data_IF_042001667432
#
_entry.id   IF_042001667432
#
_cell.length_a   1.000
_cell.length_b   1.000
_cell.length_c   1.000
_cell.angle_alpha   90.00
_cell.angle_beta   90.00
_cell.angle_gamma   90.00
#
_symmetry.space_group_name_H-M   'P 1'
#
loop_
_entity.id
_entity.type
_entity.pdbx_description
1 polymer ?
#
# COMPACT_ATOMS: atom_id res chain seq x y z
N UNK A 1 -21.06 50.26 -34.76
CA UNK A 1 -22.20 50.32 -35.16
C UNK A 1 -22.96 49.17 -35.97
N UNK A 2 -24.15 48.89 -35.62
CA UNK A 2 -25.64 49.94 -35.12
C UNK A 2 -25.79 48.94 -33.97
N UNK A 3 -27.02 49.99 -33.46
CA UNK A 3 -27.87 49.25 -31.88
C UNK A 3 -29.61 49.71 -32.08
N UNK A 4 -30.25 48.82 -32.46
CA UNK A 4 -31.74 49.03 -31.70
C UNK A 4 -32.32 47.67 -31.72
N UNK A 5 -33.72 47.35 -30.60
CA UNK A 5 -33.69 47.83 -29.49
C UNK A 5 -35.70 47.39 -29.33
N UNK A 6 -35.67 46.56 -27.97
CA UNK A 6 -36.89 46.66 -27.32
C UNK A 6 -38.10 45.72 -28.31
N UNK A 7 -39.30 45.64 -27.61
CA UNK A 7 -39.78 45.62 -26.29
C UNK A 7 -41.28 44.36 -26.03
N UNK A 8 -41.73 44.09 -24.96
CA UNK A 8 -42.80 43.57 -24.07
C UNK A 8 -43.62 43.29 -25.31
N UNK A 9 -44.51 42.00 -24.95
CA UNK A 9 -44.92 41.23 -23.71
C UNK A 9 -46.22 41.67 -23.16
N UNK A 10 -47.20 40.61 -22.26
CA UNK A 10 -48.12 40.37 -21.58
C UNK A 10 -48.53 39.44 -21.08
N UNK A 11 -49.52 39.18 -19.96
CA UNK A 11 -49.95 37.91 -19.54
C UNK A 11 -51.21 38.25 -19.33
N UNK A 12 -52.03 37.01 -19.33
CA UNK A 12 -53.22 36.09 -18.87
C UNK A 12 -53.55 35.31 -18.28
N UNK A 13 -54.42 34.94 -17.46
CA UNK A 13 -54.85 33.77 -16.87
C UNK A 13 -56.18 33.82 -16.49
N UNK A 14 -56.42 32.48 -16.57
CA UNK A 14 -57.89 31.94 -16.16
C UNK A 14 -58.33 30.42 -15.35
N UNK A 15 -59.11 30.01 -14.49
CA UNK A 15 -58.99 29.28 -13.65
C UNK A 15 -59.91 27.86 -14.31
N UNK A 16 -59.77 26.73 -13.92
CA UNK A 16 -60.77 25.61 -13.24
C UNK A 16 -62.04 25.42 -13.19
N UNK A 17 -62.88 24.52 -13.65
CA UNK A 17 -63.21 23.76 -12.93
C UNK A 17 -63.30 22.33 -12.53
N UNK A 18 -63.77 21.76 -11.62
CA UNK A 18 -63.62 20.07 -11.59
C UNK A 18 -65.05 19.74 -11.09
N UNK A 19 -65.69 18.42 -11.46
CA UNK A 19 -66.79 18.17 -11.02
C UNK A 19 -66.23 16.77 -10.12
N UNK A 20 -67.63 15.53 -9.61
CA UNK A 20 -66.94 14.59 -8.73
C UNK A 20 -67.87 13.77 -9.41
N UNK A 21 -67.45 12.25 -8.78
CA UNK A 21 -68.13 11.00 -8.64
C UNK A 21 -67.68 9.42 -8.62
N UNK A 22 -67.67 8.78 -7.30
CA UNK A 22 -67.50 7.86 -6.57
C UNK A 22 -68.30 6.27 -7.24
N UNK A 23 -68.38 5.21 -6.63
CA UNK A 23 -67.25 4.41 -6.57
C UNK A 23 -67.21 3.18 -6.96
N UNK A 24 -66.05 2.18 -6.35
CA UNK A 24 -66.36 0.40 -6.72
C UNK A 24 -65.38 -0.62 -5.46
N UNK A 25 -66.10 -1.45 -5.36
CA UNK A 25 -66.11 -2.27 -3.86
C UNK A 25 -66.03 -4.28 -4.98
N UNK A 26 -66.01 -5.45 -4.61
CA UNK A 26 -64.85 -5.77 -3.09
C UNK A 26 -63.64 -5.81 -3.39
N UNK A 27 -62.39 -6.06 -2.20
CA UNK A 27 -62.37 -7.79 -1.11
C UNK A 27 -62.05 -9.23 -1.75
N UNK A 28 -61.50 -9.92 -0.88
CA UNK A 28 -60.31 -10.08 -1.23
C UNK A 28 -59.53 -11.42 -1.23
N UNK A 29 -58.67 -12.24 -1.52
CA UNK A 29 -58.12 -13.05 -1.30
C UNK A 29 -56.94 -13.31 -0.39
N UNK A 30 -56.40 -14.79 0.08
CA UNK A 30 -56.18 -15.21 1.24
C UNK A 30 -54.24 -14.75 1.15
N UNK A 31 -53.64 -14.91 2.18
CA UNK A 31 -52.52 -15.15 2.49
C UNK A 31 -51.59 -16.34 2.24
N UNK A 32 -50.39 -16.25 2.49
CA UNK A 32 -49.19 -17.62 2.11
C UNK A 32 -47.89 -17.23 2.88
N UNK A 33 -47.03 -17.81 3.41
CA UNK A 33 -46.30 -16.59 3.97
C UNK A 33 -44.67 -16.17 3.69
N UNK A 34 -44.72 -15.21 4.08
CA UNK A 34 -43.28 -14.60 4.36
C UNK A 34 -42.38 -15.01 5.18
N UNK A 35 -41.21 -15.81 4.10
CA UNK A 35 -40.41 -17.23 4.85
C UNK A 35 -39.75 -15.79 4.92
N UNK A 36 -39.09 -15.00 5.84
CA UNK A 36 -38.04 -14.57 6.91
C UNK A 36 -37.26 -16.04 7.25
N UNK A 37 -35.96 -15.95 6.61
CA UNK A 37 -35.10 -16.86 7.81
C UNK A 37 -34.93 -15.79 9.09
N UNK A 38 -35.19 -16.24 10.01
CA UNK A 38 -34.14 -15.28 11.28
C UNK A 38 -33.24 -15.65 12.05
N UNK A 39 -32.44 -15.25 10.43
CA UNK A 39 -31.06 -14.62 10.77
C UNK A 39 -30.65 -13.39 11.98
N UNK A 40 -30.39 -14.07 12.89
CA UNK A 40 -30.04 -13.06 14.35
C UNK A 40 -28.87 -12.19 13.05
N UNK A 41 -28.61 -11.16 13.07
CA UNK A 41 -27.80 -9.84 12.93
C UNK A 41 -26.94 -10.79 13.74
N UNK A 42 -25.58 -10.44 13.03
CA UNK A 42 -24.29 -10.94 13.38
C UNK A 42 -23.65 -9.91 14.60
N UNK A 43 -22.54 -9.65 15.43
CA UNK A 43 -22.14 -8.83 15.69
C UNK A 43 -22.03 -7.49 14.73
N UNK A 44 -22.03 -6.68 15.08
CA UNK A 44 -21.46 -5.15 14.19
C UNK A 44 -20.05 -5.33 13.63
N UNK A 45 -19.84 -4.88 12.96
CA UNK A 45 -18.87 -5.07 11.71
C UNK A 45 -19.52 -3.74 10.66
N UNK A 46 -18.57 -2.65 10.85
CA UNK A 46 -19.24 -1.44 10.25
C UNK A 46 -18.76 -0.61 8.84
N UNK A 47 -16.96 -1.00 8.90
CA UNK A 47 -16.30 -1.17 7.70
C UNK A 47 -16.23 -2.28 7.08
N UNK A 48 -16.28 -3.12 7.44
CA UNK A 48 -16.09 -4.77 6.36
C UNK A 48 -14.69 -4.91 6.70
N UNK A 49 -14.02 -4.46 7.37
CA UNK A 49 -12.61 -5.18 7.56
C UNK A 49 -12.52 -6.91 8.21
N UNK A 50 -13.64 -6.87 9.14
CA UNK A 50 -14.07 -8.10 9.50
C UNK A 50 -14.20 -8.33 10.93
N UNK A 51 -12.90 -7.51 11.64
CA UNK A 51 -13.59 -7.13 12.80
C UNK A 51 -14.40 -6.90 13.18
N UNK A 52 -15.31 -7.07 14.74
CA UNK A 52 -16.14 -6.69 14.59
C UNK A 52 -16.11 -5.62 16.34
N UNK A 53 -17.05 -4.64 16.68
CA UNK A 53 -17.66 -3.59 16.66
C UNK A 53 -17.32 -3.89 18.29
N UNK A 54 -17.00 -5.12 19.01
CA UNK A 54 -16.86 -4.67 20.56
C UNK A 54 -15.32 -5.53 20.46
N UNK A 55 -15.21 -6.43 19.97
CA UNK A 55 -13.58 -6.94 19.69
C UNK A 55 -12.41 -5.05 19.29
N UNK A 56 -12.79 -4.49 18.65
CA UNK A 56 -12.52 -3.29 17.87
C UNK A 56 -12.45 -2.61 19.17
N UNK A 57 -13.22 -1.88 19.87
CA UNK A 57 -13.13 -1.16 20.95
C UNK A 57 -12.59 -2.17 22.59
N UNK A 58 -12.00 -2.96 22.35
CA UNK A 58 -11.19 -3.86 22.89
C UNK A 58 -9.41 -3.84 23.11
N UNK A 59 -9.23 -3.80 21.52
CA UNK A 59 -8.05 -4.08 21.17
C UNK A 59 -7.49 -2.24 21.03
N UNK A 60 -8.22 -1.69 20.56
CA UNK A 60 -8.13 0.27 20.41
C UNK A 60 -8.64 0.85 19.13
N UNK A 61 -8.90 -0.22 18.08
CA UNK A 61 -9.49 0.68 17.21
C UNK A 61 -10.31 1.22 16.43
N UNK A 62 -10.33 2.35 15.62
CA UNK A 62 -11.81 2.84 15.54
C UNK A 62 -12.95 2.23 14.13
N UNK A 63 -13.82 1.63 15.38
CA UNK A 63 -14.51 0.87 14.35
C UNK A 63 -16.11 1.52 13.34
N UNK A 64 -15.18 2.71 12.91
CA UNK A 64 -16.18 2.96 11.44
C UNK A 64 -14.70 3.07 10.42
N UNK A 65 -13.56 3.46 10.79
CA UNK A 65 -12.62 2.86 9.93
C UNK A 65 -12.00 1.92 9.73
N UNK A 66 -11.26 1.37 8.49
CA UNK A 66 -10.73 -0.18 7.89
C UNK A 66 -9.78 -0.63 8.17
N UNK A 67 -8.54 0.31 8.91
CA UNK A 67 -7.01 0.35 8.85
C UNK A 67 -6.79 1.27 10.11
N UNK A 68 -6.64 1.28 11.20
CA UNK A 68 -7.00 2.33 11.87
C UNK A 68 -5.58 3.21 12.15
N UNK A 69 -4.35 2.64 11.61
CA UNK A 69 -3.13 3.57 11.54
C UNK A 69 -2.56 3.72 10.15
N UNK A 70 -3.02 3.76 8.67
CA UNK A 70 -3.07 3.99 7.63
C UNK A 70 -1.72 2.85 6.74
N UNK A 71 -1.82 2.20 7.00
CA UNK A 71 -0.52 1.00 6.57
C UNK A 71 -0.54 0.42 5.35
N UNK A 72 -2.33 -0.02 5.13
CA UNK A 72 -2.93 -0.83 4.37
C UNK A 72 -3.61 -2.17 4.53
N UNK A 73 -3.12 -2.75 5.68
CA UNK A 73 -3.10 -3.91 5.95
C UNK A 73 -5.08 -3.27 7.22
N UNK A 74 -5.52 -4.46 6.67
CA UNK A 74 -6.87 -4.35 7.56
C UNK A 74 -6.48 -4.88 9.46
N UNK A 75 -7.49 -4.02 10.32
CA UNK A 75 -6.79 -4.34 11.96
C UNK A 75 -7.55 -6.05 11.72
N UNK A 76 -8.60 -6.36 11.45
CA UNK A 76 -9.70 -7.60 11.99
C UNK A 76 -8.18 -8.46 11.09
N UNK A 77 -7.79 -8.84 10.26
CA UNK A 77 -6.80 -9.64 9.19
C UNK A 77 -5.52 -9.52 10.33
N UNK A 78 -5.32 -8.60 10.54
CA UNK A 78 -3.82 -8.19 11.54
C UNK A 78 -4.32 -8.94 12.95
N UNK A 79 -5.24 -8.77 13.81
CA UNK A 79 -5.60 -9.05 14.90
C UNK A 79 -5.71 -10.82 14.86
N UNK A 80 -5.70 -11.59 13.70
CA UNK A 80 -5.70 -12.80 13.15
C UNK A 80 -5.05 -13.35 12.61
N UNK A 81 -4.66 -13.05 11.68
CA UNK A 81 -3.97 -13.95 9.96
C UNK A 81 -2.02 -13.95 10.41
N UNK A 82 -2.22 -15.57 9.91
CA UNK A 82 -0.97 -16.07 10.51
C UNK A 82 -0.09 -15.15 9.25
N UNK A 83 -0.78 -14.84 7.92
CA UNK A 83 0.40 -14.44 7.01
C UNK A 83 0.83 -13.21 7.13
N UNK A 84 0.19 -12.43 8.40
CA UNK A 84 0.70 -10.50 8.76
C UNK A 84 1.19 -10.82 10.25
N UNK A 85 1.81 -12.05 10.68
CA UNK A 85 2.36 -12.20 11.95
C UNK A 85 3.17 -11.64 12.35
N UNK A 86 2.81 -10.58 13.44
CA UNK A 86 3.75 -9.56 14.09
C UNK A 86 3.60 -8.18 13.89
N UNK A 87 1.88 -8.32 12.82
CA UNK A 87 1.31 -6.63 12.81
C UNK A 87 0.65 -6.56 14.02
N UNK A 88 0.58 -5.17 14.04
CA UNK A 88 -0.19 -4.21 15.36
C UNK A 88 -1.27 -3.33 14.50
N UNK A 89 -2.66 -3.16 14.93
CA UNK A 89 -3.42 -2.16 14.05
C UNK A 89 -3.33 -0.98 14.51
N UNK A 90 -2.17 -0.53 15.34
CA UNK A 90 -2.63 0.52 16.28
C UNK A 90 -0.94 1.40 16.38
N UNK A 91 0.35 0.38 15.46
CA UNK A 91 1.23 0.94 14.76
C UNK A 91 1.65 0.34 13.42
N UNK A 92 1.93 1.21 12.92
CA UNK A 92 1.79 0.81 11.14
C UNK A 92 3.47 0.05 10.82
N UNK A 93 2.76 -1.52 10.22
CA UNK A 93 3.75 -2.35 9.73
C UNK A 93 4.56 -1.89 8.25
N UNK A 94 5.30 -2.80 7.74
CA UNK A 94 5.79 -2.59 6.11
C UNK A 94 6.55 -3.84 6.37
N UNK A 95 5.30 -5.22 5.45
CA UNK A 95 5.95 -6.23 5.06
C UNK A 95 6.67 -6.29 3.54
N UNK A 96 8.26 -6.94 4.03
CA UNK A 96 8.86 -7.13 2.66
C UNK A 96 8.88 -8.46 2.52
N UNK A 97 9.17 -9.09 1.73
CA UNK A 97 9.23 -10.58 0.95
C UNK A 97 10.63 -10.42 0.19
N UNK A 98 11.33 -11.13 0.55
CA UNK A 98 12.51 -10.77 -0.28
C UNK A 98 13.65 -12.33 -0.59
N UNK A 99 13.06 -12.40 -2.30
CA UNK A 99 13.75 -13.32 -2.69
C UNK A 99 15.55 -13.23 -3.07
N UNK A 100 15.80 -13.54 -3.21
CA UNK A 100 17.91 -13.97 -3.22
C UNK A 100 18.38 -15.07 -4.71
N UNK A 101 18.79 -14.65 -5.80
CA UNK A 101 19.22 -15.64 -6.86
C UNK A 101 20.95 -15.30 -6.76
N UNK A 102 21.25 -16.92 -7.25
CA UNK A 102 22.86 -17.07 -7.94
C UNK A 102 23.24 -17.33 -6.82
N UNK A 103 24.45 -16.25 -6.50
CA UNK A 103 25.41 -15.68 -4.89
C UNK A 103 24.91 -14.95 -4.13
N UNK A 104 23.48 -14.47 -4.35
CA UNK A 104 23.02 -13.22 -3.43
C UNK A 104 22.57 -13.66 -1.98
N UNK A 105 22.50 -13.09 -0.72
CA UNK A 105 21.44 -13.23 0.29
C UNK A 105 21.74 -11.74 0.51
N UNK A 106 20.70 -11.17 1.30
CA UNK A 106 20.13 -10.00 2.01
C UNK A 106 21.32 -10.69 3.37
N UNK A 107 22.23 -9.98 4.21
CA UNK A 107 23.03 -10.49 5.41
C UNK A 107 21.86 -10.08 6.74
N UNK A 108 21.85 -10.35 7.52
CA UNK A 108 21.26 -9.91 8.72
C UNK A 108 20.96 -8.53 9.28
N UNK A 109 22.48 -8.14 9.58
CA UNK A 109 23.13 -7.18 9.61
C UNK A 109 22.40 -5.63 8.47
N UNK A 110 21.70 -6.55 7.67
CA UNK A 110 20.86 -5.15 6.37
C UNK A 110 19.78 -5.05 7.06
N UNK A 111 19.28 -6.24 7.09
CA UNK A 111 17.75 -6.43 7.93
C UNK A 111 17.37 -5.60 9.44
N UNK A 112 19.02 -5.91 10.26
CA UNK A 112 18.91 -5.25 11.76
C UNK A 112 18.86 -3.85 11.21
N UNK A 113 19.21 -3.38 10.36
CA UNK A 113 19.76 -1.46 9.88
C UNK A 113 18.58 -1.23 8.99
N UNK A 114 17.29 -2.20 8.30
CA UNK A 114 16.66 -1.53 7.45
C UNK A 114 15.26 -1.52 8.98
N UNK A 115 15.17 -2.21 9.70
CA UNK A 115 13.91 -2.48 10.90
C UNK A 115 14.24 -1.52 11.62
N UNK A 116 15.69 -1.60 12.18
CA UNK A 116 16.01 -0.16 13.07
C UNK A 116 15.66 1.52 12.43
N UNK A 117 15.79 1.66 11.21
CA UNK A 117 15.49 2.74 10.45
C UNK A 117 14.11 3.13 10.56
N UNK A 118 13.39 1.95 10.02
CA UNK A 118 11.75 2.21 10.04
C UNK A 118 11.61 2.39 11.86
N UNK A 119 11.56 1.85 12.73
CA UNK A 119 11.25 2.15 14.03
C UNK A 119 11.81 3.34 15.11
N UNK A 120 13.15 3.75 14.19
CA UNK A 120 13.48 5.56 14.23
C UNK A 120 12.88 6.37 13.85
N UNK A 121 11.64 6.06 12.68
CA UNK A 121 11.03 7.06 11.92
C UNK A 121 9.70 7.89 12.59
N UNK A 122 10.12 9.18 12.36
CA UNK A 122 9.46 10.51 12.99
C UNK A 122 7.94 10.26 12.65
N UNK A 123 6.65 9.39 12.29
CA UNK A 123 5.51 9.05 12.22
C UNK A 123 4.84 8.47 13.29
N UNK A 124 3.72 9.49 13.84
CA UNK A 124 3.32 9.15 15.51
C UNK A 124 2.25 8.29 14.73
N UNK A 125 1.80 7.06 15.69
CA UNK A 125 0.64 5.95 15.61
C UNK A 125 -0.38 6.11 16.56
N UNK A 126 -1.74 5.77 15.71
CA UNK A 126 -2.64 5.68 16.81
C UNK A 126 -2.62 5.26 18.34
N UNK A 127 -1.68 4.51 18.78
CA UNK A 127 -1.30 4.00 20.31
C UNK A 127 -0.63 5.50 21.21
N UNK A 128 -0.33 5.92 20.20
CA UNK A 128 0.76 7.09 20.90
C UNK A 128 2.32 7.29 20.54
N UNK A 129 2.83 5.85 20.02
CA UNK A 129 4.18 5.89 19.73
C UNK A 129 4.97 6.31 19.16
N UNK A 130 5.99 6.33 17.87
CA UNK A 130 6.26 6.34 16.74
C UNK A 130 6.86 5.46 16.30
N UNK A 131 7.44 5.49 14.61
CA UNK A 131 7.75 4.67 14.35
C UNK A 131 6.81 3.62 13.63
N UNK A 132 7.66 2.55 12.10
CA UNK A 132 7.00 1.98 11.80
C UNK A 132 7.87 0.47 11.73
N UNK A 133 6.76 -0.71 12.16
CA UNK A 133 7.77 -1.69 12.38
C UNK A 133 7.59 -2.49 10.74
N UNK A 134 9.10 -2.54 9.89
CA UNK A 134 9.36 -3.38 9.39
C UNK A 134 9.68 -4.78 9.31
N UNK A 135 9.15 -5.64 8.84
CA UNK A 135 8.89 -7.17 8.47
C UNK A 135 9.70 -7.39 7.08
N UNK A 136 10.71 -8.19 7.37
CA UNK A 136 11.57 -8.50 6.25
C UNK A 136 11.52 -10.12 6.37
N UNK A 137 11.14 -10.89 5.34
CA UNK A 137 10.89 -12.02 5.18
C UNK A 137 11.81 -12.56 4.42
N UNK A 138 12.71 -13.18 4.03
CA UNK A 138 13.16 -14.33 3.18
C UNK A 138 12.65 -15.28 2.64
N UNK A 139 12.27 -15.73 1.59
CA UNK A 139 11.37 -16.53 0.90
C UNK A 139 12.59 -17.58 -0.25
N UNK A 140 12.25 -17.30 -1.51
CA UNK A 140 13.03 -18.38 -2.27
C UNK A 140 14.39 -17.87 -2.54
N UNK A 141 15.09 -19.15 -3.18
CA UNK A 141 16.22 -19.77 -3.65
C UNK A 141 16.55 -19.59 -5.02
N UNK A 142 16.41 -18.40 -6.11
CA UNK A 142 15.66 -18.29 -7.50
C UNK A 142 16.93 -19.22 -7.90
N UNK A 143 16.89 -19.81 -9.18
CA UNK A 143 17.86 -20.71 -9.65
C UNK A 143 17.89 -19.58 -10.88
N UNK A 144 18.51 -18.39 -10.88
CA UNK A 144 18.84 -17.53 -11.91
C UNK A 144 20.36 -17.83 -12.98
N UNK A 145 20.46 -17.18 -13.80
CA UNK A 145 21.70 -17.23 -14.66
C UNK A 145 21.47 -16.20 -15.82
N UNK A 146 23.01 -15.38 -15.50
CA UNK A 146 22.84 -14.14 -16.14
C UNK A 146 22.18 -13.35 -15.23
N UNK A 147 21.94 -11.97 -16.04
CA UNK A 147 21.22 -10.38 -15.92
C UNK A 147 20.12 -10.81 -15.60
N UNK A 148 18.71 -10.33 -14.56
CA UNK A 148 17.48 -10.18 -14.47
C UNK A 148 17.03 -9.23 -14.95
N UNK A 149 16.30 -8.98 -16.32
CA UNK A 149 15.05 -7.99 -16.48
C UNK A 149 14.51 -7.26 -16.04
N UNK A 150 14.63 -6.15 -15.48
CA UNK A 150 13.07 -5.56 -14.77
C UNK A 150 11.51 -5.82 -15.63
N UNK A 151 11.95 -5.68 -17.08
CA UNK A 151 11.14 -5.86 -17.96
C UNK A 151 10.92 -7.28 -18.61
N UNK A 152 9.36 -7.64 -19.07
CA UNK A 152 9.27 -8.89 -19.69
C UNK A 152 10.19 -8.92 -21.19
N UNK A 153 11.04 -10.23 -20.90
CA UNK A 153 11.98 -10.39 -22.20
C UNK A 153 12.37 -12.16 -21.92
N UNK A 154 13.10 -12.27 -23.46
CA UNK A 154 13.81 -13.64 -23.11
C UNK A 154 14.79 -14.02 -22.26
N UNK A 155 14.68 -15.05 -21.43
CA UNK A 155 15.73 -15.15 -20.44
C UNK A 155 14.83 -15.13 -19.31
N UNK A 156 15.64 -14.88 -17.66
CA UNK A 156 15.49 -14.67 -16.81
C UNK A 156 14.86 -13.08 -16.46
N UNK A 157 13.52 -13.10 -16.20
CA UNK A 157 13.00 -11.66 -16.01
C UNK A 157 11.92 -11.44 -14.85
N UNK A 158 12.10 -9.94 -14.07
CA UNK A 158 10.96 -9.94 -12.74
C UNK A 158 10.12 -10.50 -12.91
N UNK A 159 9.28 -9.64 -14.00
CA UNK A 159 7.54 -10.80 -14.18
C UNK A 159 7.38 -12.12 -14.46
N UNK A 160 8.44 -12.68 -14.51
CA UNK A 160 8.47 -14.20 -14.62
C UNK A 160 8.31 -14.18 -12.90
N UNK A 161 9.69 -13.98 -12.93
CA UNK A 161 10.02 -14.25 -11.38
C UNK A 161 9.16 -13.81 -10.25
N UNK A 162 8.13 -12.76 -10.12
CA UNK A 162 7.14 -12.28 -9.03
C UNK A 162 5.92 -13.36 -9.79
N UNK A 163 5.38 -13.90 -10.50
CA UNK A 163 4.35 -15.15 -11.20
C UNK A 163 4.59 -16.20 -10.67
N UNK A 164 6.08 -16.64 -10.26
CA UNK A 164 6.26 -18.02 -9.70
C UNK A 164 6.56 -18.06 -8.60
N UNK A 165 7.35 -16.82 -7.88
CA UNK A 165 8.02 -17.22 -6.34
C UNK A 165 7.29 -16.02 -5.65
N UNK A 166 6.55 -14.65 -5.99
CA UNK A 166 6.17 -14.22 -5.50
C UNK A 166 4.93 -14.95 -4.11
N UNK A 167 5.61 -15.49 -2.74
CA UNK A 167 4.71 -16.38 -2.06
C UNK A 167 3.32 -15.37 -1.39
N UNK A 168 3.47 -13.89 -0.97
CA UNK A 168 2.43 -13.49 -0.24
C UNK A 168 1.96 -12.44 -1.33
N UNK A 169 1.88 -12.83 -2.25
CA UNK A 169 1.12 -12.32 -3.35
C UNK A 169 -0.71 -11.84 -3.31
N UNK A 170 -1.09 -11.13 -2.61
CA UNK A 170 -2.26 -10.24 -2.00
C UNK A 170 -2.19 -10.17 -0.70
N UNK A 171 -1.18 -10.14 -0.08
CA UNK A 171 -1.29 -9.70 1.56
C UNK A 171 -0.54 -8.66 2.10
N UNK A 172 -1.16 -8.13 1.16
CA UNK A 172 0.10 -6.53 1.56
C UNK A 172 1.61 -5.75 1.27
N UNK A 173 2.35 -7.54 1.57
CA UNK A 173 3.42 -7.58 1.12
C UNK A 173 4.30 -6.83 -0.44
N UNK A 174 5.39 -5.73 -0.41
CA UNK A 174 6.26 -5.39 -1.08
C UNK A 174 7.07 -6.50 -1.39
N UNK A 175 7.01 -6.69 -2.68
CA UNK A 175 7.96 -8.26 -3.32
C UNK A 175 9.38 -8.11 -3.96
N UNK A 176 10.69 -8.35 -3.20
CA UNK A 176 11.97 -8.01 -3.14
C UNK A 176 13.13 -8.91 -4.24
N UNK A 177 13.17 -8.89 -5.00
CA UNK A 177 14.39 -9.56 -5.70
C UNK A 177 15.38 -9.28 -6.11
N UNK A 178 16.76 -9.94 -5.08
CA UNK A 178 18.45 -10.22 -4.92
C UNK A 178 19.01 -10.54 -6.03
N UNK A 179 19.70 -9.92 -7.04
CA UNK A 179 20.43 -10.83 -8.03
C UNK A 179 21.84 -9.85 -8.08
N UNK A 180 23.18 -11.12 -8.80
CA UNK A 180 23.93 -10.87 -9.13
C UNK A 180 24.33 -9.14 -10.41
N UNK A 181 23.40 -9.52 -11.36
CA UNK A 181 23.40 -8.59 -12.26
C UNK A 181 21.46 -7.97 -12.40
N UNK A 182 21.64 -6.91 -12.21
CA UNK A 182 20.29 -6.35 -12.72
C UNK A 182 20.25 -6.08 -14.13
N UNK A 183 19.16 -5.47 -14.76
CA UNK A 183 19.26 -5.07 -16.22
C UNK A 183 17.90 -4.51 -16.60
N UNK A 184 17.89 -2.67 -16.88
CA UNK A 184 16.60 -2.64 -17.53
C UNK A 184 17.10 -1.53 -18.65
N UNK A 185 16.20 -2.28 -19.29
CA UNK A 185 15.97 -2.02 -21.01
C UNK A 185 17.30 -2.43 -21.89
N UNK A 186 17.90 -2.98 -21.49
CA UNK A 186 18.76 -3.92 -21.61
C UNK A 186 20.72 -3.20 -21.53
N UNK A 187 19.78 -2.57 -20.22
CA UNK A 187 21.06 -1.33 -19.66
C UNK A 187 21.22 -2.13 -18.24
N UNK A 188 22.81 -2.42 -17.33
CA UNK A 188 23.12 -2.78 -16.20
C UNK A 188 22.83 -1.83 -15.36
N UNK A 189 22.38 -1.57 -14.11
CA UNK A 189 21.64 -0.80 -13.20
C UNK A 189 21.93 -1.52 -11.74
N UNK A 190 22.49 -0.60 -10.90
CA UNK A 190 22.32 -1.17 -9.33
C UNK A 190 21.12 -1.38 -8.69
N UNK A 191 19.78 -1.23 -9.59
CA UNK A 191 18.22 -1.81 -8.92
C UNK A 191 17.59 -1.00 -10.20
N UNK A 192 16.19 -1.42 -9.81
CA UNK A 192 15.13 -1.02 -10.39
C UNK A 192 13.71 -1.15 -9.82
N UNK A 193 13.06 -0.72 -8.78
CA UNK A 193 11.83 -0.70 -8.34
C UNK A 193 10.80 0.40 -8.92
N UNK A 194 9.44 -0.17 -8.12
CA UNK A 194 8.37 0.70 -8.54
C UNK A 194 7.26 0.23 -7.86
N UNK A 195 6.16 1.23 -7.11
CA UNK A 195 5.08 0.76 -6.74
C UNK A 195 4.86 -0.91 -6.00
N UNK A 196 5.21 -0.97 -4.82
CA UNK A 196 5.22 -2.57 -4.29
C UNK A 196 6.19 -3.52 -4.98
N UNK A 197 6.78 -3.01 -5.14
CA UNK A 197 7.88 -3.75 -6.06
C UNK A 197 9.38 -3.39 -6.50
N UNK A 198 10.66 -4.67 -6.36
CA UNK A 198 11.76 -4.07 -5.96
C UNK A 198 12.69 -5.26 -6.69
N UNK A 199 13.81 -5.22 -7.61
CA UNK A 199 14.49 -5.75 -8.13
C UNK A 199 16.00 -5.01 -7.90
N UNK A 200 16.71 -5.46 -7.21
CA UNK A 200 18.01 -4.62 -6.66
C UNK A 200 18.97 -5.71 -6.33
N UNK A 201 20.42 -5.04 -6.72
CA UNK A 201 22.20 -5.79 -6.98
C UNK A 201 22.63 -6.52 -5.50
N UNK A 202 23.31 -7.25 -5.57
CA UNK A 202 23.37 -7.64 -4.66
C UNK A 202 25.48 -7.20 -4.33
N UNK A 203 26.07 -6.34 -4.18
CA UNK A 203 27.42 -6.17 -4.28
C UNK A 203 28.21 -6.57 -3.45
N UNK A 204 29.14 -7.00 -3.13
CA UNK A 204 30.01 -7.92 -2.30
C UNK A 204 30.90 -6.58 -1.72
N UNK A 205 30.18 -5.40 -0.90
CA UNK A 205 30.67 -4.84 -0.16
C UNK A 205 29.73 -4.86 1.29
N UNK A 206 30.37 -3.86 2.04
CA UNK A 206 29.80 -3.66 3.09
C UNK A 206 28.69 -3.14 3.09
N UNK A 207 27.37 -2.98 3.79
CA UNK A 207 26.02 -2.31 3.70
C UNK A 207 25.73 -2.02 2.79
N UNK A 208 26.27 -2.16 0.78
CA UNK A 208 26.01 -1.65 -0.46
C UNK A 208 24.52 -2.84 -0.56
N UNK A 209 24.45 -3.61 -0.16
CA UNK A 209 23.01 -4.19 -0.57
C UNK A 209 21.61 -4.27 0.25
N UNK A 210 21.82 -3.81 1.42
CA UNK A 210 20.75 -3.16 2.05
C UNK A 210 20.38 -1.34 1.96
N UNK A 211 22.00 -0.73 1.72
CA UNK A 211 21.31 0.60 0.99
C UNK A 211 20.74 0.67 -0.25
N UNK A 212 20.96 -0.38 -1.24
CA UNK A 212 20.27 -0.13 -2.48
C UNK A 212 19.03 -0.65 -2.37
N UNK A 213 18.81 -1.53 -1.89
CA UNK A 213 17.36 -2.24 -0.97
C UNK A 213 16.45 -1.18 -0.35
N UNK A 214 17.21 -0.22 0.39
CA UNK A 214 16.52 0.59 0.85
C UNK A 214 16.30 1.92 -0.16
N UNK A 215 16.56 2.13 -0.78
CA UNK A 215 16.86 3.22 -2.40
C UNK A 215 15.43 2.32 -3.04
N UNK A 216 15.49 1.25 -3.01
CA UNK A 216 13.98 0.57 -3.55
C UNK A 216 13.06 0.34 -3.19
N UNK A 217 13.38 0.17 -2.04
CA UNK A 217 12.01 0.70 -1.15
C UNK A 217 11.22 1.71 -0.92
N UNK A 218 12.39 2.46 -1.04
CA UNK A 218 11.86 4.60 -1.04
C UNK A 218 10.65 4.02 -1.95
N UNK A 219 10.76 3.55 -3.35
CA UNK A 219 10.78 3.29 -4.52
C UNK A 219 9.12 3.29 -4.19
N UNK A 220 9.36 1.32 -3.76
CA UNK A 220 8.34 0.65 -3.61
C UNK A 220 7.15 1.15 -2.90
N UNK A 221 7.56 1.96 -1.40
CA UNK A 221 6.71 2.65 -0.82
C UNK A 221 6.29 4.57 -1.59
N UNK A 222 6.61 5.09 -2.62
CA UNK A 222 6.46 6.21 -3.78
C UNK A 222 7.37 7.11 -3.65
N UNK A 223 8.26 7.06 -2.91
CA UNK A 223 9.27 8.01 -3.36
C UNK A 223 10.00 7.91 -5.08
N UNK A 224 9.82 9.21 -5.31
CA UNK A 224 10.11 9.30 -6.53
C UNK A 224 10.98 10.73 -6.99
N UNK A 225 11.40 10.82 -8.51
CA UNK A 225 12.25 12.54 -9.22
C UNK A 225 11.24 12.82 -9.30
N UNK A 226 9.88 12.47 -9.03
CA UNK A 226 8.58 13.28 -9.85
C UNK A 226 8.41 14.59 -7.98
N UNK A 227 8.66 13.16 -7.22
CA UNK A 227 7.92 13.65 -6.04
C UNK A 227 8.75 15.01 -5.42
N UNK A 228 10.41 14.64 -5.49
CA UNK A 228 11.56 15.73 -5.08
C UNK A 228 12.91 15.44 -5.93
N UNK A 229 13.31 16.41 -6.64
CA UNK A 229 14.59 16.70 -7.20
C UNK A 229 15.91 16.09 -6.70
N UNK A 230 15.75 15.73 -5.17
CA UNK A 230 16.85 15.30 -4.90
C UNK A 230 16.69 13.83 -5.12
N UNK A 231 15.35 13.15 -5.15
CA UNK A 231 15.51 11.57 -5.47
C UNK A 231 16.44 11.59 -6.91
N UNK A 232 16.85 10.39 -7.11
CA UNK A 232 17.27 9.66 -8.54
C UNK A 232 18.12 10.80 -9.00
N UNK A 233 18.77 11.53 -8.35
CA UNK A 233 19.56 13.06 -8.22
C UNK A 233 20.88 12.86 -8.01
N UNK A 234 21.69 13.79 -8.39
CA UNK A 234 23.25 14.48 -7.47
C UNK A 234 22.92 15.69 -7.67
N UNK A 235 21.75 16.40 -7.94
CA UNK A 235 21.71 17.67 -7.88
C UNK A 235 21.67 18.51 -6.79
N UNK A 236 20.83 17.72 -5.75
CA UNK A 236 20.65 18.60 -3.73
C UNK A 236 21.76 17.24 -3.04
N UNK A 237 23.06 18.05 -2.47
CA UNK A 237 24.01 17.56 -1.77
C UNK A 237 23.13 16.78 -0.76
N UNK A 238 24.12 15.81 -0.13
CA UNK A 238 23.61 14.83 0.82
C UNK A 238 23.65 15.82 1.88
N UNK A 239 24.19 16.52 2.53
CA UNK A 239 24.45 17.02 3.79
C UNK A 239 23.13 18.14 3.33
N UNK A 240 22.18 18.23 2.81
CA UNK A 240 21.13 19.09 2.34
C UNK A 240 19.40 17.95 2.12
N UNK A 241 19.86 17.44 2.09
CA UNK A 241 18.61 15.89 1.84
C UNK A 241 20.00 14.30 2.28
N UNK A 242 19.60 14.13 3.39
CA UNK A 242 19.90 13.09 3.97
C UNK A 242 19.91 11.41 3.81
N UNK A 243 19.17 11.27 2.62
CA UNK A 243 18.44 10.26 2.36
C UNK A 243 18.89 9.21 1.68
N UNK A 244 18.94 7.93 1.71
CA UNK A 244 18.97 6.99 0.62
C UNK A 244 18.55 7.17 -0.83
N UNK A 245 17.60 7.99 -1.13
CA UNK A 245 17.34 8.35 -2.34
C UNK A 245 17.82 9.34 -3.21
N UNK A 246 19.21 9.52 -2.38
CA UNK A 246 20.13 10.98 -2.70
C UNK A 246 20.91 10.27 -3.52
N UNK A 247 21.39 10.27 -4.75
CA UNK A 247 22.80 9.56 -5.06
C UNK A 247 24.06 10.49 -4.90
N UNK A 248 24.06 11.18 -4.27
CA UNK A 248 25.22 11.58 -3.12
C UNK A 248 25.72 10.45 -2.02
N UNK A 249 24.59 10.26 -1.97
CA UNK A 249 24.64 8.97 -0.21
C UNK A 249 25.99 7.91 -0.14
N UNK A 250 26.42 8.19 0.74
CA UNK A 250 27.68 7.24 1.22
C UNK A 250 26.44 5.99 1.58
N UNK A 251 27.10 4.54 0.73
CA UNK A 251 26.92 3.40 1.08
C UNK A 251 26.39 2.64 2.35
N UNK A 252 26.09 3.80 3.46
CA UNK A 252 26.03 3.00 4.41
C UNK A 252 25.05 4.24 5.30
N UNK A 253 24.15 5.27 4.36
CA UNK A 253 23.13 5.80 4.62
C UNK A 253 22.22 4.35 4.03
N UNK A 254 21.19 4.39 5.16
CA UNK A 254 19.93 3.74 5.03
C UNK A 254 18.14 4.83 5.44
N UNK A 255 18.61 5.46 5.86
CA UNK A 255 17.97 6.00 6.22
C UNK A 255 17.00 7.74 5.29
N UNK A 256 15.75 7.47 5.49
CA UNK A 256 15.46 8.63 4.78
C UNK A 256 15.45 10.21 5.52
N UNK A 257 15.13 11.02 4.63
CA UNK A 257 15.65 12.57 5.03
C UNK A 257 13.96 12.80 6.27
N UNK A 258 14.11 13.24 7.22
CA UNK A 258 13.48 14.14 8.24
C UNK A 258 13.49 15.43 8.02
N UNK A 259 14.73 15.89 6.75
CA UNK A 259 15.12 17.25 7.10
C UNK A 259 14.30 18.24 6.65
N UNK A 260 14.57 19.34 6.75
CA UNK A 260 13.98 20.67 6.24
C UNK A 260 14.78 21.07 4.42
N UNK A 261 14.45 19.82 3.41
CA UNK A 261 15.10 19.99 2.51
C UNK A 261 13.73 19.21 1.78
N UNK A 262 13.60 17.95 2.24
CA UNK A 262 12.27 17.34 1.33
C UNK A 262 12.17 16.28 2.69
N UNK A 263 10.82 16.16 3.31
CA UNK A 263 11.15 15.23 4.38
C UNK A 263 9.83 14.16 3.49
N UNK A 264 10.84 12.66 3.63
CA UNK A 264 10.62 11.76 2.77
C UNK A 264 9.87 11.07 4.00
N UNK A 265 9.69 11.08 5.02
CA UNK A 265 9.17 10.09 6.11
C UNK A 265 7.75 10.74 6.25
N UNK A 266 7.16 12.45 6.36
CA UNK A 266 6.03 12.59 6.09
C UNK A 266 5.72 12.86 4.80
N UNK A 267 6.56 12.46 3.92
CA UNK A 267 5.77 12.24 2.77
C UNK A 267 5.39 10.48 2.77
N UNK A 268 6.09 9.74 3.26
CA UNK A 268 5.77 8.45 3.38
C UNK A 268 4.12 8.21 3.97
N UNK A 269 4.51 8.44 5.54
CA UNK A 269 2.96 9.10 6.01
C UNK A 269 2.09 9.60 5.38
N UNK A 270 1.76 9.95 4.63
CA UNK A 270 0.70 10.47 3.87
C UNK A 270 0.23 10.01 2.34
N UNK A 271 1.66 9.78 1.80
CA UNK A 271 1.40 8.70 0.17
C UNK A 271 2.10 7.51 0.32
N UNK A 272 2.26 6.82 1.44
CA UNK A 272 2.54 5.59 1.37
C UNK A 272 1.86 4.50 0.48
N UNK A 273 2.50 4.01 -0.55
CA UNK A 273 2.07 3.01 -2.03
C UNK A 273 2.03 1.88 -1.14
N UNK A 274 0.62 1.53 -0.34
CA UNK A 274 0.47 0.11 0.01
C UNK A 274 -0.29 -1.39 -1.19
N UNK A 275 0.64 -2.09 -1.04
CA UNK A 275 -0.04 -3.38 -2.07
C UNK A 275 -1.19 -3.73 -1.23
N UNK A 276 -1.74 -5.26 -2.36
CA UNK A 276 -3.22 -5.00 -2.03
C UNK A 276 -3.48 -6.49 -0.99
N UNK A 277 -4.65 -6.31 -0.34
CA UNK A 277 -5.08 -7.43 0.66
C UNK A 277 -5.65 -8.12 0.13
N UNK A 278 -6.03 -7.92 -0.90
CA UNK A 278 -7.18 -9.40 -1.44
C UNK A 278 -7.30 -10.32 -1.15
N UNK A 279 -6.37 -11.34 -0.85
CA UNK A 279 -5.81 -12.47 0.07
C UNK A 279 -6.13 -12.84 1.12
N UNK A 280 -6.18 -11.67 2.01
CA UNK A 280 -6.54 -11.45 3.63
C UNK A 280 -7.83 -11.61 3.42
N UNK A 281 -8.63 -10.51 3.05
CA UNK A 281 -9.82 -10.64 2.81
C UNK A 281 -10.63 -12.03 2.77
N UNK A 282 -10.06 -12.70 1.70
CA UNK A 282 -10.67 -13.45 1.34
C UNK A 282 -10.41 -14.86 2.53
N UNK A 283 -9.46 -14.94 3.01
CA UNK A 283 -9.64 -15.47 4.26
C UNK A 283 -10.51 -15.65 5.58
N UNK A 284 -10.67 -14.22 5.65
CA UNK A 284 -11.38 -14.13 6.88
C UNK A 284 -13.06 -14.34 7.08
N UNK A 285 -13.32 -14.46 5.13
CA UNK A 285 -14.67 -14.90 4.86
C UNK A 285 -14.93 -16.45 4.85
N UNK A 286 -14.71 -17.01 5.38
CA UNK A 286 -14.47 -18.55 5.78
C UNK A 286 -14.65 -19.30 7.03
N UNK A 287 -14.88 -19.05 8.17
CA UNK A 287 -15.43 -19.57 9.34
C UNK A 287 -16.70 -19.04 10.65
#
# INVERSE_FOLDING_TARGET
>A
MTATATSAGSATATASPTPVSTPATVTPTASTPVSTPTETPGPADRDSDGLVDATERTVGTDPDDRDTDDDGLPDGPEVRSEEVTGADPLRRDVFVEVDSGGSCQLPDRAIDRMEGTFADAPIENPDGTEGIDLHVIRSDTLSVSGPVEYWPAPGPNFVSIQRESFDHSGYGYHYAVLVPDVSNAGRSVGGSGGFGTILSECPDRRDATGHLLMHELGHSLGLTAVTYTGIDSTAVPYDSYPSAMNYNAPVSAYDYSDGPGFDDWAYIAANQHTPGTDALNATVAGD
#
